data_IF_422158426670
#
_entry.id   IF_422158426670
#
_cell.length_a   1.000
_cell.length_b   1.000
_cell.length_c   1.000
_cell.angle_alpha   90.00
_cell.angle_beta   90.00
_cell.angle_gamma   90.00
#
_symmetry.space_group_name_H-M   'P 1'
#
loop_
_entity.id
_entity.type
_entity.pdbx_description
1 polymer ?
#
# COMPACT_ATOMS: atom_id res chain seq x y z
N UNK A 1 18.75 15.65 14.68
CA UNK A 1 17.97 14.41 15.45
C UNK A 1 18.70 13.72 15.44
N UNK A 2 18.72 12.82 16.67
CA UNK A 2 19.32 11.29 16.28
C UNK A 2 19.11 10.45 15.81
N UNK A 3 19.53 9.89 15.12
CA UNK A 3 19.37 8.96 14.02
C UNK A 3 19.99 7.76 14.38
N UNK A 4 18.53 6.67 14.81
CA UNK A 4 18.71 5.46 15.41
C UNK A 4 19.79 4.41 14.59
N UNK A 5 19.52 4.81 13.41
CA UNK A 5 20.41 3.43 12.20
C UNK A 5 19.85 4.50 11.09
N UNK A 6 20.27 4.15 9.86
CA UNK A 6 20.26 4.80 8.73
C UNK A 6 20.15 3.19 7.88
N UNK A 7 19.58 3.32 6.61
CA UNK A 7 19.59 2.57 5.49
C UNK A 7 19.49 3.02 3.96
N UNK A 8 19.48 2.19 3.13
CA UNK A 8 19.39 2.40 1.68
C UNK A 8 18.70 1.11 1.17
N UNK A 9 16.97 1.44 0.65
CA UNK A 9 16.31 0.33 -0.01
C UNK A 9 15.73 0.33 -1.02
N UNK A 10 15.39 -0.47 -1.83
CA UNK A 10 14.72 -0.80 -2.68
C UNK A 10 13.00 -1.26 -2.62
N UNK A 11 12.39 -1.86 -3.44
CA UNK A 11 11.35 -2.03 -3.36
C UNK A 11 10.90 -3.64 -2.22
N UNK A 12 11.60 -3.95 -2.00
CA UNK A 12 11.87 -5.63 -1.51
C UNK A 12 13.28 -6.13 -0.91
N UNK A 13 14.49 -5.44 -1.14
CA UNK A 13 15.37 -5.44 0.07
C UNK A 13 15.88 -4.29 1.05
N UNK A 14 16.45 -4.21 1.93
CA UNK A 14 17.30 -3.21 2.73
C UNK A 14 18.64 -3.53 3.04
N UNK A 15 19.63 -2.62 2.82
CA UNK A 15 20.70 -2.22 3.54
C UNK A 15 20.53 -1.84 5.28
N UNK A 16 20.75 -2.02 6.38
CA UNK A 16 20.07 -1.16 7.15
C UNK A 16 21.83 -1.16 8.11
N UNK A 17 21.71 -0.33 9.12
CA UNK A 17 23.19 0.13 9.62
C UNK A 17 22.59 0.30 10.88
N UNK A 18 22.65 0.32 12.10
CA UNK A 18 22.89 0.66 13.29
C UNK A 18 23.80 0.65 14.43
N UNK A 19 24.05 1.53 15.02
CA UNK A 19 24.98 1.61 16.09
C UNK A 19 24.66 1.40 17.26
N UNK A 20 25.33 0.99 17.61
CA UNK A 20 24.91 -0.01 18.99
C UNK A 20 25.53 0.73 20.11
N UNK A 21 26.25 2.22 19.93
CA UNK A 21 26.52 2.84 20.85
C UNK A 21 25.12 4.57 20.79
N UNK A 22 25.64 5.39 21.75
CA UNK A 22 25.43 6.73 21.53
C UNK A 22 25.79 7.94 21.09
N UNK A 23 25.22 7.95 20.18
CA UNK A 23 26.41 9.29 18.92
C UNK A 23 25.68 10.28 18.58
N UNK A 24 26.15 11.52 19.35
CA UNK A 24 25.51 12.58 19.15
C UNK A 24 26.23 13.28 17.68
N UNK A 25 25.15 13.82 16.63
CA UNK A 25 25.47 14.33 15.48
C UNK A 25 26.12 13.27 14.03
N UNK A 26 25.86 12.40 13.97
CA UNK A 26 25.50 11.37 13.25
C UNK A 26 24.66 12.39 11.51
N UNK A 27 25.51 12.06 10.90
CA UNK A 27 25.21 12.72 9.18
C UNK A 27 24.39 11.50 8.74
N UNK A 28 23.39 11.47 7.82
CA UNK A 28 23.56 10.76 6.97
C UNK A 28 23.12 11.07 5.64
N UNK A 29 23.72 10.80 4.22
CA UNK A 29 24.25 11.61 2.77
C UNK A 29 23.82 9.98 2.18
N UNK A 30 22.87 10.79 1.27
CA UNK A 30 22.28 9.84 0.21
C UNK A 30 22.60 10.67 -0.99
N UNK A 31 23.29 9.39 -2.10
CA UNK A 31 23.74 10.48 -3.39
C UNK A 31 22.82 9.09 -4.24
N UNK A 32 23.04 9.30 -5.68
CA UNK A 32 22.65 8.61 -6.73
C UNK A 32 23.83 8.21 -7.37
N UNK A 33 24.19 6.62 -7.63
CA UNK A 33 25.19 6.61 -8.31
C UNK A 33 24.81 5.51 -9.51
N UNK A 34 25.61 5.62 -10.82
CA UNK A 34 25.46 4.62 -11.42
C UNK A 34 26.18 3.15 -11.29
N UNK A 35 25.71 1.92 -11.10
CA UNK A 35 25.89 0.71 -10.59
C UNK A 35 25.83 0.42 -12.55
N UNK A 36 27.06 -0.57 -12.72
CA UNK A 36 27.27 -1.50 -13.37
C UNK A 36 27.02 -2.94 -12.74
N UNK A 37 26.42 -3.87 -13.49
CA UNK A 37 26.12 -4.92 -13.18
C UNK A 37 27.80 -5.53 -13.89
N UNK A 38 27.79 -7.02 -13.10
CA UNK A 38 28.87 -7.20 -13.75
C UNK A 38 29.17 -8.09 -14.62
N UNK A 39 27.96 -8.52 -15.08
CA UNK A 39 27.53 -8.86 -16.31
C UNK A 39 27.01 -8.36 -17.43
N UNK A 40 26.88 -6.83 -17.37
CA UNK A 40 25.57 -6.28 -17.97
C UNK A 40 26.88 -4.84 -19.01
N UNK A 41 26.08 -4.39 -19.69
CA UNK A 41 26.57 -3.11 -20.76
C UNK A 41 25.91 -1.96 -20.29
N UNK A 42 24.88 -1.98 -19.24
CA UNK A 42 23.67 -0.99 -18.86
C UNK A 42 24.04 -0.89 -17.40
N UNK A 43 23.88 0.52 -17.39
CA UNK A 43 23.94 1.25 -16.01
C UNK A 43 22.57 1.44 -15.75
N UNK A 44 22.77 1.08 -14.42
CA UNK A 44 21.12 1.22 -13.78
C UNK A 44 21.66 2.25 -12.57
N UNK A 45 20.60 3.17 -12.67
CA UNK A 45 20.52 4.25 -11.47
C UNK A 45 20.31 3.86 -10.05
N UNK A 46 21.19 3.52 -9.24
CA UNK A 46 21.17 3.11 -7.62
C UNK A 46 21.16 4.13 -7.04
N UNK A 47 21.76 3.69 -5.48
CA UNK A 47 21.51 4.62 -4.52
C UNK A 47 22.50 4.64 -3.87
N UNK A 48 23.40 5.32 -3.26
CA UNK A 48 24.34 5.02 -2.68
C UNK A 48 23.91 5.45 -1.37
N UNK A 49 24.36 5.40 0.21
CA UNK A 49 23.87 5.65 1.12
C UNK A 49 25.41 6.20 1.98
N UNK A 50 25.89 6.66 3.10
CA UNK A 50 26.73 6.93 3.83
C UNK A 50 26.60 7.40 4.96
N UNK A 51 26.84 7.04 5.94
CA UNK A 51 26.58 7.13 7.51
C UNK A 51 28.10 7.94 8.42
N UNK A 52 27.99 9.11 8.74
CA UNK A 52 29.43 9.86 9.00
C UNK A 52 29.08 10.07 10.53
N UNK A 53 30.07 9.38 11.26
CA UNK A 53 30.04 9.30 12.93
C UNK A 53 31.11 10.27 13.59
N UNK A 54 30.95 11.49 14.14
CA UNK A 54 32.30 12.08 14.57
C UNK A 54 32.86 11.95 15.70
N UNK A 55 33.92 11.03 15.17
CA UNK A 55 34.52 10.38 16.52
C UNK A 55 35.12 11.41 17.69
N UNK A 56 35.44 12.82 17.39
CA UNK A 56 36.10 13.45 18.04
C UNK A 56 37.94 13.31 18.04
N UNK A 57 38.32 13.95 18.75
CA UNK A 57 39.50 13.76 18.95
C UNK A 57 40.48 12.69 20.24
N UNK A 58 40.79 11.77 18.91
CA UNK A 58 41.73 10.15 19.43
C UNK A 58 43.32 10.44 19.95
N UNK A 59 43.64 10.51 21.12
CA UNK A 59 44.88 11.02 21.40
C UNK A 59 45.77 9.59 20.93
N UNK A 60 46.68 10.00 21.02
CA UNK A 60 47.98 9.05 20.98
C UNK A 60 48.02 8.02 21.86
N UNK A 61 48.23 6.54 21.46
CA UNK A 61 47.66 5.26 22.23
C UNK A 61 46.60 4.98 22.64
N UNK A 62 45.81 6.26 21.96
CA UNK A 62 44.08 5.58 22.63
C UNK A 62 43.23 4.84 21.19
N UNK A 63 42.45 3.42 21.67
CA UNK A 63 41.72 3.08 20.76
C UNK A 63 40.43 3.43 20.79
N UNK A 64 39.70 3.73 20.11
CA UNK A 64 38.15 4.02 20.41
C UNK A 64 37.38 2.62 19.21
N UNK A 65 36.49 2.01 19.76
CA UNK A 65 36.06 1.02 19.27
C UNK A 65 34.60 1.23 18.86
N UNK A 66 33.76 0.80 17.37
CA UNK A 66 32.87 1.74 17.09
C UNK A 66 32.18 -0.14 16.83
N UNK A 67 31.04 0.26 17.66
CA UNK A 67 29.99 -1.78 17.16
C UNK A 67 28.72 -0.95 16.49
N UNK A 68 28.52 -1.74 15.47
CA UNK A 68 27.58 -1.81 14.84
C UNK A 68 26.75 -2.94 14.43
N UNK A 69 25.45 -2.81 14.01
CA UNK A 69 24.62 -3.64 13.80
C UNK A 69 24.12 -3.58 12.31
N UNK A 70 24.22 -4.31 10.94
CA UNK A 70 23.97 -4.61 10.29
C UNK A 70 23.12 -5.66 9.40
N UNK A 71 22.37 -5.10 8.72
CA UNK A 71 21.11 -6.18 8.81
C UNK A 71 20.92 -5.70 6.71
N UNK A 72 21.54 -6.98 6.26
CA UNK A 72 21.27 -7.07 4.48
C UNK A 72 20.38 -8.44 4.04
N UNK A 73 18.99 -7.99 3.59
CA UNK A 73 17.88 -9.08 3.24
C UNK A 73 16.41 -8.24 3.19
N UNK A 74 15.70 -9.04 2.60
CA UNK A 74 14.73 -8.50 2.20
C UNK A 74 13.77 -7.90 3.32
N UNK A 75 12.72 -7.14 3.06
CA UNK A 75 12.09 -6.29 3.57
C UNK A 75 10.82 -7.21 4.26
N UNK A 76 11.35 -7.59 5.51
CA UNK A 76 10.16 -8.76 5.83
C UNK A 76 9.99 -7.60 7.40
N UNK A 77 8.55 -7.85 7.51
CA UNK A 77 7.74 -6.65 8.60
C UNK A 77 8.23 -7.35 10.10
N UNK A 78 8.00 -8.88 9.82
CA UNK A 78 8.25 -9.67 11.09
C UNK A 78 9.63 -9.66 11.33
N UNK A 79 10.93 -10.11 11.00
CA UNK A 79 12.19 -9.60 11.35
C UNK A 79 12.83 -8.23 11.48
N UNK A 80 12.18 -7.08 10.88
CA UNK A 80 12.41 -5.91 11.03
C UNK A 80 12.28 -5.29 12.21
N UNK A 81 10.54 -6.01 12.88
CA UNK A 81 10.10 -5.58 14.01
C UNK A 81 10.82 -6.54 15.27
N UNK A 82 11.53 -7.32 15.13
CA UNK A 82 12.41 -8.51 16.18
C UNK A 82 13.63 -7.76 16.41
N UNK A 83 14.33 -6.95 15.11
CA UNK A 83 15.67 -6.75 15.64
C UNK A 83 15.14 -4.93 16.06
N UNK A 84 14.14 -4.41 16.61
CA UNK A 84 13.84 -3.08 17.50
C UNK A 84 13.86 -1.90 17.15
N UNK A 85 14.42 -0.72 17.72
CA UNK A 85 14.66 0.31 17.29
C UNK A 85 13.89 0.90 16.64
N UNK A 86 12.66 0.28 16.18
CA UNK A 86 11.36 0.75 14.98
C UNK A 86 12.00 0.95 13.32
N UNK A 87 12.69 -0.39 13.33
CA UNK A 87 13.33 -0.86 12.05
C UNK A 87 11.78 -1.21 11.34
N UNK A 88 11.15 -1.47 11.72
CA UNK A 88 9.73 -1.68 10.90
C UNK A 88 9.18 -1.05 10.09
N UNK A 89 10.26 0.42 10.30
CA UNK A 89 9.38 1.33 9.49
C UNK A 89 10.10 1.93 7.99
N UNK A 90 11.06 0.98 7.85
CA UNK A 90 11.49 0.61 6.55
C UNK A 90 10.28 0.40 5.53
N UNK A 91 9.34 -0.62 6.07
CA UNK A 91 8.81 -0.57 4.78
C UNK A 91 7.37 0.34 4.48
N UNK A 92 7.89 1.69 4.76
CA UNK A 92 7.14 2.61 3.81
C UNK A 92 5.47 2.53 3.84
N UNK A 93 4.80 1.98 4.72
CA UNK A 93 3.41 1.52 4.82
C UNK A 93 2.78 3.12 4.51
N UNK A 94 3.57 4.17 4.09
CA UNK A 94 2.74 5.35 3.93
C UNK A 94 1.80 5.95 5.25
N UNK A 95 0.52 6.66 4.42
CA UNK A 95 0.19 7.43 5.19
C UNK A 95 -0.55 6.72 6.28
N UNK A 96 -1.41 5.34 5.73
CA UNK A 96 -2.14 4.35 6.44
C UNK A 96 -1.46 3.24 6.93
N UNK A 97 0.03 3.54 7.66
CA UNK A 97 0.63 2.40 8.09
C UNK A 97 -0.11 1.82 9.22
N UNK A 98 -1.23 2.68 10.11
CA UNK A 98 -2.01 1.78 10.99
C UNK A 98 -3.19 1.04 10.54
N UNK A 99 -3.21 0.49 9.20
CA UNK A 99 -4.25 -0.02 8.55
C UNK A 99 -2.97 -0.94 7.65
N UNK A 100 -1.95 -0.95 6.90
CA UNK A 100 -1.28 -1.59 6.51
C UNK A 100 -0.46 -3.17 7.48
N UNK A 101 0.10 -2.83 8.66
CA UNK A 101 0.65 -2.88 9.75
C UNK A 101 -0.06 -4.14 10.19
N UNK A 102 -1.75 -4.30 10.40
CA UNK A 102 -2.06 -5.15 11.35
C UNK A 102 -2.29 -6.36 10.01
N UNK A 103 -3.07 -5.75 8.31
CA UNK A 103 -2.94 -6.01 7.56
C UNK A 103 -2.08 -7.13 7.02
N UNK A 104 -0.76 -6.57 7.51
CA UNK A 104 0.70 -7.74 7.04
C UNK A 104 0.81 -9.25 7.54
N UNK A 105 0.82 -8.31 9.39
CA UNK A 105 0.77 -8.76 10.34
C UNK A 105 -0.21 -10.63 9.98
N UNK A 106 -1.91 -10.16 9.59
CA UNK A 106 -2.61 -11.29 9.13
C UNK A 106 -2.60 -12.40 8.21
N UNK A 107 -1.68 -10.92 7.00
CA UNK A 107 -1.39 -11.91 5.81
C UNK A 107 -0.09 -12.72 5.73
N UNK A 108 1.18 -12.42 6.97
CA UNK A 108 1.93 -13.84 7.06
C UNK A 108 1.25 -14.89 8.36
N UNK A 109 0.43 -14.36 8.73
CA UNK A 109 -0.04 -15.58 9.64
C UNK A 109 -1.16 -16.53 8.81
N UNK A 110 -1.93 -15.96 7.63
CA UNK A 110 -2.70 -16.63 6.60
C UNK A 110 -1.96 -17.53 6.19
N UNK A 111 -0.58 -16.62 5.37
CA UNK A 111 0.30 -17.70 4.48
C UNK A 111 0.81 -18.87 5.24
N UNK A 112 0.70 -18.47 6.23
CA UNK A 112 1.65 -19.53 7.10
C UNK A 112 0.58 -20.99 7.63
N UNK A 113 -0.32 -20.35 8.01
CA UNK A 113 -1.09 -21.46 7.74
C UNK A 113 -1.83 -22.36 6.45
N UNK A 114 -2.16 -22.15 5.61
CA UNK A 114 -2.34 -22.50 3.97
C UNK A 114 -1.29 -22.68 3.20
N UNK A 115 0.13 -22.06 3.89
CA UNK A 115 1.03 -22.60 3.06
C UNK A 115 1.64 -21.98 1.73
N UNK A 116 0.73 -20.57 1.60
CA UNK A 116 0.76 -19.70 -0.01
C UNK A 116 0.03 -18.91 -0.12
N UNK A 117 0.95 -18.01 -0.02
CA UNK A 117 0.85 -15.97 -0.02
C UNK A 117 -0.34 -15.86 -1.06
N UNK A 118 -1.06 -16.29 -2.34
CA UNK A 118 -1.79 -16.05 -2.79
C UNK A 118 -3.10 -16.59 -2.25
N UNK A 119 -3.06 -17.82 -2.12
CA UNK A 119 -4.42 -18.52 -1.13
C UNK A 119 -4.43 -17.26 0.64
N UNK A 120 -3.12 -16.69 1.56
CA UNK A 120 -3.28 -15.76 2.35
C UNK A 120 -4.18 -14.56 1.60
N UNK A 121 -3.83 -13.69 0.49
CA UNK A 121 -4.36 -13.18 0.40
C UNK A 121 -5.65 -12.91 -0.56
N UNK A 122 -6.21 -14.26 -1.64
CA UNK A 122 -7.61 -14.45 -1.12
C UNK A 122 -8.55 -13.83 0.06
N UNK A 123 -8.03 -14.95 1.26
CA UNK A 123 -8.57 -15.17 2.30
C UNK A 123 -8.69 -14.16 3.24
N UNK A 124 -7.69 -13.56 2.97
CA UNK A 124 -7.54 -11.55 3.53
C UNK A 124 -8.39 -11.11 3.10
N UNK A 125 -8.33 -10.91 1.62
CA UNK A 125 -9.53 -10.26 0.87
C UNK A 125 -10.81 -10.82 1.42
N UNK A 126 -11.34 -12.11 1.45
CA UNK A 126 -12.67 -12.11 1.79
C UNK A 126 -12.59 -11.57 3.37
N UNK A 127 -12.10 -11.90 4.31
CA UNK A 127 -12.08 -11.50 5.96
C UNK A 127 -12.88 -10.19 5.82
N UNK A 128 -11.62 -9.15 4.99
CA UNK A 128 -11.90 -7.63 4.94
C UNK A 128 -13.48 -7.61 4.61
N UNK A 129 -13.59 -8.01 3.46
CA UNK A 129 -15.19 -8.11 3.42
C UNK A 129 -16.27 -8.67 4.00
N UNK A 130 -16.01 -9.33 4.61
CA UNK A 130 -16.78 -9.79 5.69
C UNK A 130 -16.97 -8.51 6.79
N UNK A 131 -16.05 -7.91 7.34
CA UNK A 131 -15.62 -6.94 8.19
C UNK A 131 -16.43 -5.55 7.96
N UNK A 132 -16.21 -5.20 6.86
CA UNK A 132 -17.10 -4.19 5.94
C UNK A 132 -18.47 -4.33 5.22
N UNK A 133 -19.12 -6.00 5.52
CA UNK A 133 -20.13 -5.84 4.68
C UNK A 133 -21.25 -5.07 5.32
N UNK A 134 -21.47 -5.00 6.78
CA UNK A 134 -22.58 -3.83 6.95
C UNK A 134 -22.75 -2.62 6.60
N UNK A 135 -21.59 -2.43 6.57
CA UNK A 135 -21.43 -0.74 5.73
C UNK A 135 -21.46 -0.91 4.61
N UNK A 136 -21.01 -2.04 3.60
CA UNK A 136 -21.23 -1.83 2.35
C UNK A 136 -22.99 -1.75 2.05
N UNK A 137 -23.50 -2.66 2.17
CA UNK A 137 -24.88 -3.46 2.70
C UNK A 137 -25.74 -2.09 2.96
N UNK A 138 -25.59 -1.30 4.11
CA UNK A 138 -26.15 -0.24 4.04
C UNK A 138 -26.19 0.90 3.06
N UNK A 139 -24.84 1.41 2.36
CA UNK A 139 -24.54 1.85 1.23
C UNK A 139 -24.98 1.88 0.09
N UNK A 140 -25.21 -0.08 -0.04
CA UNK A 140 -26.29 -0.40 -1.30
C UNK A 140 -27.29 -0.29 -1.44
N UNK A 141 -27.85 -0.39 -0.14
CA UNK A 141 -29.28 0.17 0.22
C UNK A 141 -29.42 1.29 0.20
N UNK A 142 -29.08 2.70 0.33
CA UNK A 142 -29.04 3.69 -0.34
C UNK A 142 -29.10 4.28 -1.23
N UNK A 143 -28.18 3.68 -2.10
CA UNK A 143 -28.23 3.94 -3.36
C UNK A 143 -28.83 3.15 -4.09
N UNK A 144 -29.76 2.15 -3.94
CA UNK A 144 -30.53 2.09 -4.86
C UNK A 144 -31.97 2.66 -4.47
N UNK A 145 -32.06 3.23 -3.30
CA UNK A 145 -33.35 4.30 -2.86
C UNK A 145 -33.05 5.63 -3.81
N UNK A 146 -31.76 6.10 -3.85
CA UNK A 146 -31.23 7.46 -4.59
C UNK A 146 -31.69 7.06 -6.27
N UNK A 147 -31.33 5.31 -6.94
CA UNK A 147 -31.85 5.04 -8.29
C UNK A 147 -32.96 5.25 -8.33
N UNK A 148 -33.77 4.63 -7.78
CA UNK A 148 -35.44 4.98 -7.91
C UNK A 148 -35.85 6.34 -7.96
N UNK A 149 -35.19 7.47 -7.10
CA UNK A 149 -35.30 8.71 -7.25
C UNK A 149 -34.94 9.57 -8.64
N UNK A 150 -34.40 8.84 -8.96
CA UNK A 150 -33.60 9.32 -10.51
C UNK A 150 -34.32 10.01 -11.71
N UNK A 151 -35.55 9.52 -11.85
CA UNK A 151 -36.77 9.90 -12.87
C UNK A 151 -37.06 11.31 -12.25
N UNK A 152 -38.02 11.15 -10.62
CA UNK A 152 -38.61 12.87 -10.24
C UNK A 152 -37.24 13.61 -10.27
N UNK A 153 -36.36 13.40 -9.76
CA UNK A 153 -35.11 13.95 -9.75
C UNK A 153 -34.88 14.61 -11.14
N UNK A 154 -35.19 13.77 -12.32
CA UNK A 154 -34.29 14.16 -13.35
C UNK A 154 -35.64 15.67 -13.86
N UNK A 155 -36.96 15.19 -13.74
CA UNK A 155 -37.95 16.32 -13.56
C UNK A 155 -37.80 17.92 -13.02
N UNK A 156 -37.12 17.76 -12.12
CA UNK A 156 -37.23 18.33 -11.31
C UNK A 156 -36.05 19.57 -11.56
N UNK A 157 -34.96 18.93 -12.20
CA UNK A 157 -33.79 19.77 -12.89
C UNK A 157 -34.29 20.47 -14.26
N UNK A 158 -35.33 19.69 -15.07
CA UNK A 158 -36.08 20.18 -16.41
C UNK A 158 -36.77 21.31 -15.48
N UNK A 159 -37.11 21.32 -14.85
CA UNK A 159 -38.10 22.62 -14.47
C UNK A 159 -37.37 23.79 -13.84
N UNK A 160 -36.80 23.32 -13.30
CA UNK A 160 -35.19 24.73 -12.87
C UNK A 160 -34.17 24.73 -13.50
N UNK A 161 -34.10 24.21 -14.89
CA UNK A 161 -32.75 24.68 -15.41
C UNK A 161 -32.00 25.96 -15.68
N UNK A 162 -33.28 27.13 -15.48
CA UNK A 162 -32.88 28.61 -15.41
C UNK A 162 -32.56 29.07 -14.45
N UNK A 163 -32.00 28.27 -13.24
CA UNK A 163 -32.16 29.14 -11.74
C UNK A 163 -31.58 27.83 -11.25
N UNK A 164 -30.14 27.75 -11.16
CA UNK A 164 -29.52 27.14 -10.22
C UNK A 164 -29.60 27.33 -8.80
N UNK A 165 -30.02 28.28 -8.06
CA UNK A 165 -30.01 28.67 -6.81
C UNK A 165 -31.41 27.72 -6.01
N UNK A 166 -32.26 28.04 -7.03
CA UNK A 166 -34.25 27.14 -6.90
C UNK A 166 -33.94 25.89 -7.09
N UNK A 167 -33.27 25.53 -7.73
CA UNK A 167 -32.55 24.19 -8.37
C UNK A 167 -32.20 23.61 -6.81
N UNK A 168 -31.22 23.63 -6.35
CA UNK A 168 -30.49 23.55 -4.95
C UNK A 168 -31.29 23.63 -4.04
N UNK A 169 -31.95 24.61 -3.66
CA UNK A 169 -33.29 24.62 -2.78
C UNK A 169 -34.14 23.48 -2.78
N UNK A 170 -34.91 23.39 -3.92
CA UNK A 170 -35.72 22.42 -4.58
C UNK A 170 -35.42 20.80 -3.99
N UNK A 171 -34.48 20.75 -4.90
CA UNK A 171 -33.32 19.10 -4.68
C UNK A 171 -33.05 18.87 -3.32
N UNK A 172 -32.93 19.82 -2.50
CA UNK A 172 -32.63 19.42 -0.79
C UNK A 172 -33.96 19.38 0.11
N UNK A 173 -34.81 20.07 -0.72
CA UNK A 173 -36.17 19.30 0.41
C UNK A 173 -36.69 18.13 -0.27
N UNK A 174 -36.54 18.08 -1.64
CA UNK A 174 -37.11 16.49 -2.41
C UNK A 174 -35.87 15.55 -1.58
N UNK A 175 -35.11 15.67 -0.99
CA UNK A 175 -33.91 14.61 -0.44
C UNK A 175 -34.21 14.32 1.14
N UNK A 176 -34.70 15.79 1.67
CA UNK A 176 -35.68 15.62 2.73
C UNK A 176 -36.76 14.76 3.26
N UNK A 177 -38.14 15.03 2.18
CA UNK A 177 -38.81 14.84 2.05
C UNK A 177 -38.90 13.46 1.81
N UNK A 178 -38.43 12.69 0.98
CA UNK A 178 -38.03 11.22 0.75
C UNK A 178 -37.02 10.58 1.97
N UNK A 179 -36.55 11.40 3.00
CA UNK A 179 -35.62 11.05 3.91
C UNK A 179 -34.54 9.94 3.48
N UNK A 180 -33.95 10.67 2.14
CA UNK A 180 -32.59 9.74 1.75
C UNK A 180 -31.60 11.28 1.68
N UNK A 181 -30.49 10.72 2.09
CA UNK A 181 -29.14 11.16 2.50
C UNK A 181 -28.66 11.12 0.53
N UNK A 182 -27.95 12.20 0.20
CA UNK A 182 -26.86 12.38 -0.97
C UNK A 182 -25.59 11.73 -0.44
N UNK A 183 -25.22 12.06 0.82
CA UNK A 183 -23.81 11.50 0.93
C UNK A 183 -23.73 10.02 1.76
N UNK A 184 -24.93 9.25 1.70
CA UNK A 184 -24.61 8.19 2.63
C UNK A 184 -24.31 6.97 0.96
N UNK A 185 -24.20 7.27 0.24
CA UNK A 185 -23.61 6.79 -1.27
C UNK A 185 -22.09 6.70 -1.68
N UNK A 186 -22.22 8.16 -1.07
CA UNK A 186 -19.89 8.03 -1.09
C UNK A 186 -19.83 8.07 0.41
N UNK A 187 -20.43 7.37 1.28
CA UNK A 187 -19.73 7.30 2.93
C UNK A 187 -18.61 6.04 2.47
N UNK A 188 -18.76 4.84 1.93
CA UNK A 188 -18.25 3.66 2.07
C UNK A 188 -17.00 4.01 0.83
N UNK A 189 -17.61 4.69 0.21
CA UNK A 189 -15.59 5.20 -0.72
C UNK A 189 -14.95 5.73 0.20
N UNK A 190 -15.03 7.22 1.16
CA UNK A 190 -14.21 7.21 2.08
C UNK A 190 -13.78 6.35 3.52
N UNK A 191 -14.55 5.39 3.61
CA UNK A 191 -14.10 4.06 4.54
C UNK A 191 -12.88 2.91 3.36
N UNK A 192 -13.31 3.11 2.53
CA UNK A 192 -12.43 2.04 1.67
C UNK A 192 -11.67 2.97 1.16
N UNK A 193 -11.19 3.96 0.82
CA UNK A 193 -9.55 4.26 0.63
C UNK A 193 -8.57 4.26 1.50
N UNK A 194 -8.89 4.40 2.49
CA UNK A 194 -7.64 4.00 3.55
C UNK A 194 -7.49 2.35 3.55
N UNK A 195 -8.10 1.28 3.25
CA UNK A 195 -8.18 0.00 3.83
C UNK A 195 -7.68 -0.21 1.84
N UNK A 196 -7.95 0.46 0.97
CA UNK A 196 -7.58 -0.07 -0.05
C UNK A 196 -6.11 0.43 -0.29
N UNK A 197 -6.02 1.92 -0.60
CA UNK A 197 -4.28 2.33 0.40
C UNK A 197 -2.90 1.68 1.04
N UNK A 198 -3.86 1.22 2.21
CA UNK A 198 -2.89 0.48 3.21
C UNK A 198 -3.17 -0.99 3.03
N UNK A 199 -3.72 -1.76 2.23
CA UNK A 199 -3.50 -2.89 1.39
C UNK A 199 -2.37 -3.22 -0.05
N UNK A 200 -2.73 -1.61 -0.63
CA UNK A 200 -1.77 -1.39 -1.94
C UNK A 200 -0.65 -1.01 -1.38
N UNK A 201 -0.15 -0.32 -0.50
CA UNK A 201 1.06 0.08 0.38
C UNK A 201 1.98 -1.27 0.88
N UNK A 202 0.92 -2.18 1.68
CA UNK A 202 1.12 -3.25 2.18
C UNK A 202 2.05 -4.75 0.98
N UNK A 203 0.99 -4.78 -0.20
CA UNK A 203 1.04 -5.88 -1.30
C UNK A 203 2.79 -5.57 -2.02
N UNK A 204 2.43 -3.95 -1.99
CA UNK A 204 3.69 -3.58 -2.81
C UNK A 204 4.93 -3.65 -2.11
N UNK A 205 5.01 -3.18 -0.83
CA UNK A 205 6.34 -3.52 -0.16
C UNK A 205 6.40 -5.02 0.51
N UNK A 206 5.66 -5.61 0.11
CA UNK A 206 5.75 -7.38 0.90
C UNK A 206 6.84 -7.86 -0.01
N UNK A 207 8.31 -8.02 0.67
CA UNK A 207 9.03 -8.71 -0.04
C UNK A 207 9.07 -10.49 -0.21
N UNK A 208 7.73 -10.99 1.15
CA UNK A 208 7.48 -12.20 0.71
C UNK A 208 7.03 -13.00 -0.28
N UNK A 209 6.19 -11.97 -1.16
CA UNK A 209 5.53 -12.11 -2.49
C UNK A 209 6.68 -12.59 -3.67
N UNK A 210 8.08 -11.83 -3.58
CA UNK A 210 9.10 -12.67 -4.32
C UNK A 210 9.33 -13.44 -4.32
N UNK A 211 8.88 -14.30 -5.82
CA UNK A 211 8.96 -15.95 -6.04
C UNK A 211 8.19 -16.52 -5.97
N UNK A 212 7.26 -15.99 -4.96
CA UNK A 212 5.78 -16.84 -4.70
C UNK A 212 4.57 -17.12 -6.09
N UNK A 213 4.81 -18.48 -6.40
CA UNK A 213 3.89 -18.76 -7.41
C UNK A 213 2.41 -18.83 -6.78
N UNK A 214 1.81 -18.34 -7.60
CA UNK A 214 -0.02 -19.02 -7.43
C UNK A 214 -0.71 -18.53 -8.59
N UNK A 215 -1.16 -20.53 -9.01
CA UNK A 215 -1.84 -20.70 -10.03
C UNK A 215 -1.46 -20.45 -11.41
N UNK A 216 -1.74 -19.70 -12.47
CA UNK A 216 -0.71 -19.14 -13.66
C UNK A 216 0.18 -17.63 -13.67
N UNK A 217 0.37 -16.97 -11.92
CA UNK A 217 1.46 -16.58 -11.96
C UNK A 217 2.67 -17.13 -11.31
N UNK A 218 3.83 -16.94 -12.19
CA UNK A 218 4.74 -17.55 -11.34
C UNK A 218 5.34 -16.60 -10.58
N UNK A 219 5.58 -14.99 -10.56
CA UNK A 219 6.01 -14.43 -9.41
C UNK A 219 4.49 -13.36 -9.00
N UNK A 220 4.38 -13.33 -7.78
CA UNK A 220 3.30 -12.48 -7.31
C UNK A 220 3.33 -11.32 -6.81
N UNK A 221 4.77 -11.04 -7.02
CA UNK A 221 5.37 -9.52 -6.92
C UNK A 221 5.47 -8.87 -8.39
N UNK A 222 5.58 -9.38 -9.22
CA UNK A 222 5.32 -9.30 -10.85
C UNK A 222 4.18 -9.16 -11.49
N UNK A 223 3.98 -8.99 -12.94
CA UNK A 223 3.00 -9.09 -13.61
C UNK A 223 2.47 -10.11 -14.09
N UNK A 224 1.21 -10.76 -13.92
CA UNK A 224 0.42 -11.83 -14.06
C UNK A 224 0.87 -12.28 -15.79
N UNK A 225 2.16 -11.97 -16.44
CA UNK A 225 2.50 -12.23 -17.76
C UNK A 225 1.71 -13.89 -18.36
N UNK A 226 1.33 -13.54 -19.23
CA UNK A 226 0.63 -15.00 -19.89
C UNK A 226 1.18 -15.18 -21.30
N UNK A 227 0.92 -14.04 -22.25
CA UNK A 227 1.55 -14.21 -23.42
C UNK A 227 1.46 -12.72 -24.17
N UNK A 228 2.52 -12.41 -25.11
CA UNK A 228 2.61 -11.19 -25.85
C UNK A 228 1.76 -11.36 -26.96
N UNK A 229 0.74 -10.54 -27.05
CA UNK A 229 -0.29 -10.15 -28.38
C UNK A 229 0.08 -8.87 -28.99
N UNK A 230 0.65 -9.00 -30.12
CA UNK A 230 1.13 -7.69 -31.06
C UNK A 230 2.09 -6.81 -30.20
N UNK A 231 2.89 -7.55 -29.11
CA UNK A 231 3.89 -6.65 -28.58
C UNK A 231 3.49 -6.02 -27.47
N UNK A 232 2.24 -6.51 -26.69
CA UNK A 232 1.63 -6.04 -25.50
C UNK A 232 1.34 -7.18 -25.01
N UNK A 233 2.06 -6.80 -23.62
CA UNK A 233 2.23 -8.36 -22.45
C UNK A 233 0.29 -8.00 -22.07
N UNK A 234 0.01 -9.38 -22.27
CA UNK A 234 -1.68 -9.60 -21.66
C UNK A 234 -1.69 -10.63 -20.67
N UNK A 235 -2.34 -9.27 -19.36
CA UNK A 235 -2.43 -9.58 -17.86
C UNK A 235 -3.88 -10.05 -17.83
N UNK A 236 -4.18 -11.51 -17.24
CA UNK A 236 -5.63 -11.77 -16.88
C UNK A 236 -5.94 -11.20 -16.11
N UNK A 237 -5.31 -10.98 -14.83
CA UNK A 237 -5.88 -10.33 -13.59
C UNK A 237 -6.66 -9.13 -13.79
N UNK A 238 -5.93 -8.32 -14.85
CA UNK A 238 -7.02 -6.99 -15.27
C UNK A 238 -7.97 -7.57 -16.25
N UNK A 239 -7.89 -8.34 -16.87
CA UNK A 239 -8.86 -8.88 -17.85
C UNK A 239 -10.33 -9.25 -16.81
N UNK A 240 -10.01 -10.12 -16.27
CA UNK A 240 -10.80 -10.91 -14.92
C UNK A 240 -11.42 -9.84 -14.26
N UNK A 241 -10.74 -8.48 -13.65
CA UNK A 241 -11.68 -7.65 -13.13
C UNK A 241 -12.43 -6.83 -13.66
N UNK A 242 -12.22 -6.69 -15.50
CA UNK A 242 -12.81 -5.53 -16.07
C UNK A 242 -14.24 -6.55 -16.09
N UNK A 243 -13.79 -7.99 -16.75
CA UNK A 243 -15.90 -8.38 -16.86
C UNK A 243 -15.98 -8.65 -15.58
N UNK A 244 -15.77 -9.21 -14.54
CA UNK A 244 -16.14 -8.82 -13.18
C UNK A 244 -16.95 -7.49 -13.03
N UNK A 245 -16.45 -6.51 -13.14
CA UNK A 245 -16.92 -5.00 -12.87
C UNK A 245 -18.42 -5.05 -13.69
N UNK A 246 -17.83 -5.50 -15.10
CA UNK A 246 -19.01 -5.53 -16.20
C UNK A 246 -20.78 -6.10 -15.41
N UNK A 247 -19.95 -7.45 -15.03
CA UNK A 247 -21.12 -8.36 -14.36
C UNK A 247 -21.63 -7.62 -13.21
N UNK A 248 -20.75 -6.74 -12.50
CA UNK A 248 -21.43 -5.87 -11.56
C UNK A 248 -22.54 -5.10 -11.85
N UNK A 249 -22.06 -4.31 -12.91
CA UNK A 249 -23.09 -3.26 -13.59
C UNK A 249 -24.28 -3.27 -13.87
N UNK A 250 -24.76 -4.84 -14.36
CA UNK A 250 -26.13 -5.52 -14.69
C UNK A 250 -26.34 -5.37 -13.65
#
# INVERSE_FOLDING_TARGET
SKAKWACVNNQFFVNLIRPLGEFSDVTVSGNSANIKERNSTEEILGVEGAITFPLGIIESNSTKELEFEVYLGPKDYKLLSELGAEQNKVMQFGIFWWVSEPLSYLLDLLSGIFGNYGIGIIVLTILVKLVLWPLTAQATRSQKKMQALQEPMGALREKHKGNPQKLNQEMMKFYKEHKVNPFAGCWPILVQIPIFLGMFWMLRSAAELYGQQFLWANDLSEQDHITDVYGFSANLLPILMVITQWFQMK
#
